data_IF_558092033820
#
_entry.id   IF_558092033820
#
_cell.length_a   1.000
_cell.length_b   1.000
_cell.length_c   1.000
_cell.angle_alpha   90.00
_cell.angle_beta   90.00
_cell.angle_gamma   90.00
#
_symmetry.space_group_name_H-M   'P 1'
#
loop_
_entity.id
_entity.type
_entity.pdbx_description
1 polymer ?
#
# COMPACT_ATOMS: atom_id res chain seq x y z
N UNK A 1 4.46 -14.24 65.99
CA UNK A 1 5.22 -15.04 65.69
C UNK A 1 4.99 -15.65 64.08
N UNK A 2 5.03 -15.07 63.06
CA UNK A 2 5.27 -15.17 61.60
C UNK A 2 5.87 -16.12 61.19
N UNK A 3 5.69 -17.76 60.87
CA UNK A 3 6.30 -18.38 60.28
C UNK A 3 6.19 -18.62 58.89
N UNK A 4 7.82 -18.46 57.87
CA UNK A 4 7.99 -18.42 56.76
C UNK A 4 8.26 -19.52 56.09
N UNK A 5 7.63 -20.19 55.18
CA UNK A 5 7.87 -21.61 54.61
C UNK A 5 8.84 -21.63 53.74
N UNK A 6 9.22 -22.33 52.93
CA UNK A 6 10.64 -22.23 52.46
C UNK A 6 10.57 -21.84 50.97
N UNK A 7 11.27 -21.07 50.08
CA UNK A 7 11.11 -21.35 48.80
C UNK A 7 11.82 -22.37 48.03
N UNK A 8 10.62 -23.06 47.43
CA UNK A 8 11.04 -24.10 46.19
C UNK A 8 11.79 -23.81 44.92
N UNK A 9 13.20 -23.60 45.05
CA UNK A 9 14.20 -23.49 43.61
C UNK A 9 13.46 -24.41 42.93
N UNK A 10 12.80 -23.59 41.60
CA UNK A 10 12.63 -24.09 39.77
C UNK A 10 13.74 -24.48 39.48
N UNK A 11 14.19 -25.51 39.21
CA UNK A 11 14.89 -25.84 38.55
C UNK A 11 14.71 -25.49 36.88
N UNK A 12 16.32 -25.48 36.59
CA UNK A 12 16.22 -24.32 35.27
C UNK A 12 16.30 -25.39 34.05
N UNK A 13 14.79 -25.62 33.49
CA UNK A 13 14.69 -26.08 32.09
C UNK A 13 15.47 -25.95 30.56
N UNK A 14 16.16 -26.19 30.47
CA UNK A 14 16.99 -26.20 29.63
C UNK A 14 16.17 -25.94 27.97
N UNK A 15 16.06 -24.98 26.96
CA UNK A 15 15.71 -24.94 26.30
C UNK A 15 15.81 -25.85 25.26
N UNK A 16 15.34 -26.64 24.22
CA UNK A 16 15.75 -27.12 22.85
C UNK A 16 16.76 -26.66 22.11
N UNK A 17 17.43 -27.22 21.39
CA UNK A 17 18.22 -26.09 20.19
C UNK A 17 17.67 -26.04 19.11
N UNK A 18 17.24 -25.14 18.37
CA UNK A 18 16.79 -24.90 17.02
C UNK A 18 17.12 -25.97 16.10
N UNK A 19 16.20 -26.50 15.44
CA UNK A 19 16.58 -27.33 14.09
C UNK A 19 17.70 -26.51 13.16
N UNK A 20 18.62 -27.65 13.02
CA UNK A 20 19.90 -27.02 11.64
C UNK A 20 19.03 -26.74 10.44
N UNK A 21 19.08 -25.94 9.78
CA UNK A 21 18.62 -25.80 8.46
C UNK A 21 20.54 -25.92 7.63
N UNK A 22 20.08 -26.41 6.24
CA UNK A 22 20.92 -27.07 5.70
C UNK A 22 21.13 -25.78 4.53
N UNK A 23 22.23 -25.95 3.88
CA UNK A 23 23.03 -24.39 3.87
C UNK A 23 22.09 -24.67 1.95
N UNK A 24 22.01 -23.69 1.86
CA UNK A 24 21.36 -23.51 0.01
C UNK A 24 22.19 -23.59 -0.86
N UNK A 25 21.75 -24.74 -1.52
CA UNK A 25 22.43 -25.16 -2.80
C UNK A 25 22.78 -24.27 -3.36
N UNK A 26 24.54 -24.14 -4.13
CA UNK A 26 24.37 -23.12 -4.89
C UNK A 26 23.90 -23.19 -6.78
N UNK A 27 23.13 -22.84 -6.60
CA UNK A 27 23.06 -22.61 -8.33
C UNK A 27 24.05 -21.95 -9.38
N UNK A 28 24.68 -22.68 -9.38
CA UNK A 28 26.13 -22.64 -10.74
C UNK A 28 25.24 -22.13 -11.87
N UNK A 29 25.74 -21.18 -11.89
CA UNK A 29 25.70 -20.08 -13.04
C UNK A 29 25.57 -21.44 -14.39
N UNK A 30 24.84 -21.73 -15.34
CA UNK A 30 24.76 -22.07 -16.45
C UNK A 30 25.56 -21.33 -17.74
N UNK A 31 26.48 -21.35 -18.33
CA UNK A 31 26.42 -20.49 -19.19
C UNK A 31 25.81 -20.43 -20.65
N UNK A 32 26.38 -19.13 -21.02
CA UNK A 32 25.22 -18.38 -22.04
C UNK A 32 25.43 -19.34 -23.42
N UNK A 33 25.01 -19.23 -24.24
CA UNK A 33 25.30 -19.79 -25.36
C UNK A 33 25.59 -18.76 -26.67
N UNK A 34 27.07 -18.67 -26.78
CA UNK A 34 27.06 -17.78 -28.12
C UNK A 34 26.93 -19.03 -29.18
N UNK A 35 25.88 -18.19 -30.02
CA UNK A 35 25.85 -18.66 -31.64
C UNK A 35 26.02 -17.51 -32.45
N UNK A 36 26.82 -17.47 -33.53
CA UNK A 36 27.19 -16.02 -34.53
C UNK A 36 25.89 -16.13 -35.69
N UNK A 37 25.85 -14.60 -36.32
CA UNK A 37 25.28 -14.56 -37.59
C UNK A 37 24.40 -15.04 -38.16
N UNK A 38 22.77 -14.51 -38.94
CA UNK A 38 23.32 -13.72 -40.05
C UNK A 38 21.89 -12.32 -39.82
N UNK A 39 22.34 -11.56 -39.62
CA UNK A 39 21.16 -10.55 -39.85
C UNK A 39 21.30 -10.36 -41.68
N UNK A 40 20.30 -10.43 -42.60
CA UNK A 40 20.35 -10.17 -43.76
C UNK A 40 18.66 -9.02 -43.72
N UNK A 41 19.11 -7.71 -43.88
CA UNK A 41 18.56 -6.19 -44.26
C UNK A 41 17.21 -6.87 -45.56
N UNK A 42 16.27 -6.82 -45.40
CA UNK A 42 15.24 -6.33 -45.73
C UNK A 42 14.27 -5.12 -45.18
N UNK A 43 13.45 -4.55 -45.64
CA UNK A 43 12.86 -3.28 -45.06
C UNK A 43 11.74 -3.52 -45.48
N UNK A 44 10.99 -4.54 -44.42
CA UNK A 44 9.37 -4.63 -44.48
C UNK A 44 8.99 -3.15 -44.14
N UNK A 45 8.08 -2.29 -44.94
CA UNK A 45 7.43 -1.40 -44.66
C UNK A 45 6.44 -1.57 -43.43
N UNK A 46 6.34 -0.32 -42.53
CA UNK A 46 5.32 -0.63 -41.16
C UNK A 46 3.78 -0.29 -41.53
N UNK A 47 3.39 -0.39 -42.69
CA UNK A 47 2.47 0.47 -42.95
C UNK A 47 1.22 -0.58 -43.01
N UNK A 48 1.74 -1.24 -43.16
CA UNK A 48 0.40 -2.66 -42.95
C UNK A 48 -0.04 -3.23 -42.14
N UNK A 49 0.31 -2.97 -40.52
CA UNK A 49 -0.05 -3.74 -39.47
C UNK A 49 -1.03 -2.04 -38.59
N UNK A 50 -1.17 -1.41 -39.20
CA UNK A 50 -1.93 -0.57 -38.38
C UNK A 50 -3.71 -0.63 -39.33
N UNK A 51 -3.74 -1.44 -40.11
CA UNK A 51 -5.26 -1.24 -40.96
C UNK A 51 -6.01 -2.27 -40.53
N UNK A 52 -5.67 -3.20 -39.07
CA UNK A 52 -6.48 -4.35 -38.89
C UNK A 52 -7.30 -3.68 -37.55
N UNK A 53 -6.81 -2.87 -36.99
CA UNK A 53 -7.23 -2.01 -35.66
C UNK A 53 -7.90 -1.07 -35.70
N UNK A 54 -8.61 -0.79 -36.86
CA UNK A 54 -9.18 0.44 -37.17
C UNK A 54 -11.01 0.38 -37.20
N UNK A 55 -11.42 -1.28 -37.52
CA UNK A 55 -12.29 -1.77 -38.11
C UNK A 55 -13.28 -2.34 -36.67
N UNK A 56 -13.17 -2.49 -35.42
CA UNK A 56 -13.56 -2.98 -34.60
C UNK A 56 -14.98 -1.45 -34.16
N UNK A 57 -15.99 -1.77 -34.11
CA UNK A 57 -17.23 -0.56 -33.60
C UNK A 57 -16.64 -0.37 -32.33
N UNK A 58 -16.78 0.11 -31.20
CA UNK A 58 -16.48 0.72 -30.28
C UNK A 58 -17.60 -0.71 -29.29
N UNK A 59 -17.66 -1.50 -29.12
CA UNK A 59 -18.16 -2.25 -28.01
C UNK A 59 -18.28 -1.89 -26.41
N UNK A 60 -19.81 -1.41 -26.59
CA UNK A 60 -19.48 -0.71 -25.27
C UNK A 60 -19.21 -1.58 -23.80
N UNK A 61 -17.68 -1.10 -24.04
CA UNK A 61 -16.81 -1.81 -22.83
C UNK A 61 -17.20 -1.11 -21.28
N UNK A 62 -18.21 -1.83 -20.50
CA UNK A 62 -17.88 -1.15 -19.70
C UNK A 62 -17.05 -0.71 -18.73
N UNK A 63 -16.87 0.46 -17.91
CA UNK A 63 -15.52 0.62 -16.95
C UNK A 63 -14.80 -0.10 -16.66
N UNK A 64 -13.55 -0.09 -16.42
CA UNK A 64 -12.73 -1.08 -15.39
C UNK A 64 -13.38 -0.48 -13.87
N UNK A 65 -13.59 -1.71 -13.11
CA UNK A 65 -14.23 -1.96 -11.54
C UNK A 65 -12.61 -1.19 -10.71
N UNK A 66 -12.04 -1.42 -11.38
CA UNK A 66 -10.40 -0.79 -10.77
C UNK A 66 -10.10 0.27 -11.10
N UNK A 67 -9.82 1.61 -10.31
CA UNK A 67 -9.32 2.67 -10.85
C UNK A 67 -7.74 2.88 -11.54
N UNK A 68 -8.16 4.06 -12.27
CA UNK A 68 -6.49 3.83 -13.28
C UNK A 68 -5.72 4.42 -12.43
N UNK A 69 -4.32 4.27 -13.06
CA UNK A 69 -2.98 4.71 -11.86
C UNK A 69 -3.37 6.19 -11.74
N UNK A 70 -4.06 7.03 -13.03
CA UNK A 70 -3.75 8.58 -12.78
C UNK A 70 -5.13 8.89 -11.57
N UNK A 71 -6.10 7.93 -11.69
CA UNK A 71 -7.33 8.57 -10.67
C UNK A 71 -6.82 8.24 -9.18
N UNK A 72 -6.04 7.19 -9.38
CA UNK A 72 -5.08 7.07 -7.84
C UNK A 72 -4.39 7.95 -7.32
N UNK A 73 -3.24 8.29 -8.19
CA UNK A 73 -2.77 9.72 -7.68
C UNK A 73 -3.27 10.84 -7.08
N UNK A 74 -4.19 11.38 -8.04
CA UNK A 74 -4.90 12.43 -7.82
C UNK A 74 -5.74 12.17 -6.61
N UNK A 75 -6.53 11.11 -6.52
CA UNK A 75 -7.37 10.59 -5.41
C UNK A 75 -6.39 10.66 -4.19
N UNK A 76 -5.51 10.33 -4.00
CA UNK A 76 -4.13 10.04 -2.66
C UNK A 76 -4.12 12.42 -2.80
N UNK A 77 -3.65 12.92 -4.05
CA UNK A 77 -3.43 14.30 -3.52
C UNK A 77 -4.84 14.95 -3.07
N UNK A 78 -6.23 14.61 -3.50
CA UNK A 78 -6.85 14.89 -2.98
C UNK A 78 -7.60 15.08 -1.42
N UNK A 79 -6.61 13.73 -1.14
CA UNK A 79 -6.85 13.55 0.56
C UNK A 79 -6.64 14.58 1.74
N UNK A 80 -6.72 14.67 2.66
CA UNK A 80 -6.19 15.84 3.67
C UNK A 80 -5.01 15.09 4.18
N UNK A 81 -4.26 16.12 3.82
CA UNK A 81 -2.14 16.17 4.54
C UNK A 81 -2.08 15.78 5.97
N UNK A 82 -1.34 15.30 6.71
CA UNK A 82 -0.73 15.29 7.39
C UNK A 82 0.51 16.54 7.88
N UNK A 83 0.04 17.79 8.73
CA UNK A 83 0.51 18.37 9.57
C UNK A 83 1.76 18.05 9.72
N UNK A 84 2.98 19.14 9.22
CA UNK A 84 4.54 18.80 9.48
C UNK A 84 4.95 17.04 8.75
N UNK A 85 3.95 16.84 7.97
CA UNK A 85 4.63 15.24 7.39
C UNK A 85 4.71 15.79 5.43
N UNK A 86 5.55 14.96 4.94
CA UNK A 86 5.26 14.82 3.60
C UNK A 86 3.97 14.78 2.80
N UNK A 87 3.20 15.63 1.86
CA UNK A 87 2.01 14.95 1.54
C UNK A 87 2.10 13.80 0.66
N UNK A 88 3.60 13.66 0.40
CA UNK A 88 3.34 12.87 -0.92
C UNK A 88 3.12 10.76 -0.14
N UNK A 89 3.90 11.29 1.01
CA UNK A 89 3.84 10.27 2.04
C UNK A 89 2.75 9.52 2.84
N UNK A 90 2.72 10.70 3.61
CA UNK A 90 1.31 10.34 4.20
C UNK A 90 0.41 11.63 4.45
N UNK A 91 -1.05 11.15 4.27
CA UNK A 91 -2.00 11.15 4.60
C UNK A 91 -3.24 10.76 5.59
N UNK A 92 -4.15 11.53 5.37
CA UNK A 92 -5.13 11.28 6.23
C UNK A 92 -6.36 10.60 5.50
N UNK A 93 -6.55 9.54 5.80
CA UNK A 93 -8.20 9.00 4.94
C UNK A 93 -9.46 10.29 5.25
N UNK A 94 -10.46 9.38 4.18
CA UNK A 94 -11.95 10.25 4.79
C UNK A 94 -12.52 10.38 5.88
N UNK A 95 -11.94 9.36 7.04
CA UNK A 95 -12.34 9.41 8.18
C UNK A 95 -11.33 10.10 9.38
N UNK A 96 -10.06 10.47 8.94
CA UNK A 96 -9.23 11.18 9.75
C UNK A 96 -8.37 10.21 10.15
N UNK A 97 -8.55 8.76 9.52
CA UNK A 97 -7.03 7.84 9.86
C UNK A 97 -5.88 8.12 9.50
N UNK A 98 -4.73 8.19 10.12
CA UNK A 98 -3.18 8.18 9.33
C UNK A 98 -2.81 7.30 8.54
N UNK A 99 -3.18 7.14 7.33
CA UNK A 99 -2.52 6.54 6.50
C UNK A 99 -1.14 6.18 5.45
N UNK A 100 -0.23 5.66 5.39
CA UNK A 100 0.86 5.66 4.59
C UNK A 100 0.91 4.83 3.16
N UNK A 101 1.51 5.96 2.39
CA UNK A 101 1.43 5.70 0.99
C UNK A 101 2.13 4.26 0.21
N UNK A 102 3.00 3.87 1.11
CA UNK A 102 3.84 2.42 0.76
C UNK A 102 2.64 1.40 0.82
N UNK A 103 1.80 1.23 1.97
CA UNK A 103 1.30 0.54 2.58
C UNK A 103 -0.66 0.12 1.92
N UNK A 104 -0.56 -0.07 0.88
CA UNK A 104 -1.82 -0.58 0.17
C UNK A 104 -2.45 -2.05 0.21
N UNK A 105 -3.18 -2.03 0.25
CA UNK A 105 -4.15 -3.66 0.01
C UNK A 105 -3.62 -4.57 1.10
N UNK A 106 -3.13 -4.08 2.53
CA UNK A 106 -2.17 -4.69 3.68
C UNK A 106 -4.05 -4.60 5.26
N UNK A 107 -3.84 -5.16 5.52
CA UNK A 107 -4.66 -5.45 6.78
C UNK A 107 -4.41 -4.67 8.17
N UNK A 108 -2.76 -3.47 7.72
CA UNK A 108 -2.64 -2.87 9.14
C UNK A 108 -3.53 -1.55 9.29
N UNK A 109 -3.31 -1.01 10.06
CA UNK A 109 -4.05 0.01 10.73
C UNK A 109 -3.28 1.43 9.86
N UNK A 110 -2.35 1.11 9.30
CA UNK A 110 -1.32 2.43 8.11
C UNK A 110 -2.14 2.04 7.10
N UNK A 111 -2.13 1.05 6.54
CA UNK A 111 -2.22 0.33 5.33
C UNK A 111 -3.87 1.26 4.83
N UNK A 112 -4.27 1.58 3.66
CA UNK A 112 -5.35 1.71 2.92
C UNK A 112 -5.67 1.31 1.76
N UNK A 113 -6.70 1.30 1.02
CA UNK A 113 -7.25 1.23 -0.48
C UNK A 113 -7.62 2.10 -0.76
N UNK A 114 -8.12 1.96 -2.12
CA UNK A 114 -8.52 3.41 -2.91
C UNK A 114 -9.66 2.80 -3.17
N UNK A 115 -10.77 3.55 -2.53
CA UNK A 115 -12.09 3.05 -1.88
C UNK A 115 -13.03 3.76 -2.79
N UNK A 116 -14.15 2.80 -3.60
CA UNK A 116 -15.52 3.53 -4.29
C UNK A 116 -16.35 4.36 -3.11
N UNK A 117 -16.99 5.37 -3.53
CA UNK A 117 -17.56 6.08 -2.10
C UNK A 117 -19.49 5.76 -2.34
N UNK A 118 -20.01 5.51 -3.76
CA UNK A 118 -20.72 4.03 -4.18
C UNK A 118 -19.92 3.59 -4.57
N UNK A 119 -20.33 2.48 -4.29
CA UNK A 119 -19.59 0.75 -4.92
C UNK A 119 -19.87 0.49 -6.10
N UNK A 120 -18.69 -0.06 -6.82
CA UNK A 120 -19.04 -0.34 -8.21
C UNK A 120 -20.70 -1.07 -8.64
N UNK A 121 -20.88 -1.85 -7.65
CA UNK A 121 -22.00 -3.23 -8.12
C UNK A 121 -23.31 -2.26 -7.68
N UNK A 122 -23.21 -0.69 -7.33
CA UNK A 122 -24.30 -0.10 -7.27
C UNK A 122 -24.59 1.00 -8.25
N UNK A 123 -23.19 0.97 -9.44
CA UNK A 123 -23.50 1.74 -10.15
C UNK A 123 -22.52 2.43 -10.16
N UNK A 124 -21.43 2.36 -9.13
CA UNK A 124 -20.68 3.81 -8.97
C UNK A 124 -19.41 3.66 -9.89
N UNK A 125 -19.29 4.66 -10.56
CA UNK A 125 -17.89 4.88 -11.87
C UNK A 125 -16.36 5.18 -10.95
N UNK A 126 -15.58 4.42 -12.10
CA UNK A 126 -13.99 4.29 -11.28
C UNK A 126 -13.34 5.70 -11.31
N UNK A 127 -14.23 6.92 -11.14
CA UNK A 127 -13.44 8.14 -11.66
C UNK A 127 -12.94 8.98 -10.06
N UNK A 128 -12.63 10.03 -10.52
CA UNK A 128 -11.89 10.58 -9.36
C UNK A 128 -13.10 11.29 -8.27
N UNK A 129 -13.90 12.14 -8.82
CA UNK A 129 -15.46 12.36 -7.66
C UNK A 129 -15.57 11.09 -7.04
N UNK A 130 -15.76 9.89 -7.70
CA UNK A 130 -16.05 8.39 -6.77
C UNK A 130 -15.13 8.03 -5.91
N UNK A 131 -13.96 8.29 -6.20
CA UNK A 131 -12.54 8.08 -5.64
C UNK A 131 -12.61 8.36 -4.21
N UNK A 132 -12.39 7.63 -3.05
CA UNK A 132 -11.60 8.00 -1.78
C UNK A 132 -10.61 7.20 -1.56
N UNK A 133 -9.28 7.83 -0.33
CA UNK A 133 -8.57 6.83 -0.04
C UNK A 133 -9.17 6.64 1.22
N UNK A 134 -9.70 5.56 1.70
CA UNK A 134 -9.71 4.34 2.83
C UNK A 134 -8.97 3.88 3.72
N UNK A 135 -8.72 3.75 5.23
CA UNK A 135 -7.99 2.65 5.32
C UNK A 135 -8.73 0.98 5.03
N UNK A 136 -7.81 0.13 5.07
CA UNK A 136 -8.19 -1.03 4.61
C UNK A 136 -9.29 -1.48 5.62
N UNK A 137 -9.13 -2.05 6.38
CA UNK A 137 -9.69 -2.14 7.58
C UNK A 137 -11.45 -2.05 7.41
N UNK A 138 -11.54 -0.51 7.30
CA UNK A 138 -12.32 -0.09 7.41
C UNK A 138 -13.10 -0.27 6.09
N UNK A 139 -12.06 -0.17 4.62
CA UNK A 139 -13.12 -0.65 3.35
C UNK A 139 -13.42 -1.82 3.50
N UNK A 140 -12.86 -2.78 3.77
CA UNK A 140 -13.35 -4.32 3.99
C UNK A 140 -15.03 -4.33 4.85
N UNK A 141 -14.64 -4.07 5.78
CA UNK A 141 -15.73 -3.68 6.40
C UNK A 141 -17.13 -2.62 6.37
N UNK A 142 -17.21 -1.84 5.14
CA UNK A 142 -17.84 -1.34 4.82
C UNK A 142 -18.34 -2.05 3.54
N UNK A 143 -17.61 -2.51 2.40
CA UNK A 143 -17.81 -3.66 1.36
C UNK A 143 -19.24 -2.96 0.48
N UNK A 144 -19.56 -3.16 0.05
CA UNK A 144 -20.97 -2.80 -0.83
C UNK A 144 -21.74 -1.73 -0.41
N UNK A 145 -21.98 -1.69 1.06
CA UNK A 145 -23.12 -0.95 1.56
C UNK A 145 -23.00 0.42 1.54
N UNK A 146 -24.39 1.11 1.10
CA UNK A 146 -24.22 2.53 0.88
C UNK A 146 -24.66 3.49 1.89
N UNK A 147 -25.61 2.33 3.26
CA UNK A 147 -26.28 3.25 3.80
C UNK A 147 -25.48 3.10 5.45
N UNK A 148 -23.89 3.16 5.08
CA UNK A 148 -23.36 3.33 6.47
C UNK A 148 -23.20 4.57 6.87
N UNK A 149 -23.38 4.73 8.29
CA UNK A 149 -23.20 6.41 8.68
C UNK A 149 -21.46 6.22 8.71
N UNK A 150 -20.90 7.63 9.02
CA UNK A 150 -19.86 8.15 9.10
C UNK A 150 -19.17 7.43 10.50
N UNK A 151 -19.87 7.60 11.68
CA UNK A 151 -19.70 7.16 12.93
C UNK A 151 -19.39 5.93 12.89
N UNK A 152 -20.49 4.95 12.07
CA UNK A 152 -20.04 3.57 12.49
C UNK A 152 -19.01 2.79 11.70
N UNK A 153 -18.61 3.88 10.36
CA UNK A 153 -16.85 3.41 9.98
C UNK A 153 -15.89 3.73 10.87
N UNK A 154 -15.91 5.18 11.02
CA UNK A 154 -15.22 6.08 12.62
C UNK A 154 -15.03 4.47 13.41
N UNK A 155 -16.00 3.69 13.80
CA UNK A 155 -15.98 2.54 15.02
C UNK A 155 -15.30 1.36 14.50
N UNK A 156 -15.51 1.20 13.23
CA UNK A 156 -14.43 -0.08 12.51
C UNK A 156 -13.18 0.28 12.24
N UNK A 157 -12.38 1.26 12.32
CA UNK A 157 -11.33 1.92 12.29
C UNK A 157 -10.58 1.91 13.25
N UNK A 158 -9.05 0.90 12.40
CA UNK A 158 -7.65 0.06 13.24
C UNK A 158 -7.40 1.63 14.03
N UNK A 159 -6.76 1.60 15.36
CA UNK A 159 -6.57 2.63 15.80
C UNK A 159 -4.96 2.67 16.19
N UNK A 160 -4.03 3.27 15.39
CA UNK A 160 -2.34 3.52 16.10
C UNK A 160 -2.02 4.45 16.54
N UNK A 161 -2.15 4.66 17.70
CA UNK A 161 -0.87 5.47 18.38
C UNK A 161 0.60 5.72 17.39
N UNK A 162 0.68 6.80 15.98
CA UNK A 162 1.82 7.10 15.94
C UNK A 162 2.49 8.39 15.78
N UNK A 163 3.79 7.96 16.96
CA UNK A 163 4.45 9.31 17.35
C UNK A 163 5.04 10.05 16.20
N UNK A 164 5.61 10.91 15.96
CA UNK A 164 6.75 11.32 14.67
C UNK A 164 7.72 10.55 14.97
N UNK A 165 8.39 9.87 16.11
CA UNK A 165 9.83 8.83 15.85
C UNK A 165 9.05 8.09 14.79
N UNK A 166 7.77 7.45 15.19
CA UNK A 166 7.43 5.92 14.08
C UNK A 166 7.50 6.20 13.37
N UNK A 167 6.36 7.43 12.79
CA UNK A 167 6.45 8.09 11.25
C UNK A 167 7.98 7.91 10.91
N UNK A 168 9.03 8.35 11.23
CA UNK A 168 9.85 8.98 11.01
C UNK A 168 10.87 7.58 10.50
N UNK A 169 10.32 6.94 11.38
CA UNK A 169 10.89 4.93 11.18
C UNK A 169 10.13 4.41 9.71
N UNK A 170 8.96 4.66 9.99
CA UNK A 170 8.09 3.84 8.69
C UNK A 170 8.92 4.98 7.48
N UNK A 171 8.95 5.75 7.59
CA UNK A 171 9.54 6.49 5.93
C UNK A 171 11.13 6.63 5.81
N UNK A 172 11.75 6.18 7.03
CA UNK A 172 13.53 5.50 6.69
C UNK A 172 13.47 3.89 6.00
N UNK A 173 12.75 3.26 6.63
CA UNK A 173 12.07 2.15 6.43
C UNK A 173 11.89 1.63 4.76
N UNK A 174 10.78 2.81 4.48
CA UNK A 174 10.13 2.85 3.03
C UNK A 174 11.16 3.33 2.05
N UNK A 175 11.18 4.41 1.70
CA UNK A 175 11.99 5.59 1.31
C UNK A 175 13.39 6.03 1.44
N UNK A 176 14.38 5.57 2.73
CA UNK A 176 15.35 5.29 2.77
C UNK A 176 15.62 7.04 3.72
N UNK A 177 14.97 7.62 3.52
CA UNK A 177 15.09 8.79 4.30
C UNK A 177 13.45 9.56 5.02
N UNK A 178 13.86 10.47 5.73
CA UNK A 178 12.65 11.74 6.55
C UNK A 178 12.32 12.63 5.59
N UNK A 179 10.66 13.00 4.70
CA UNK A 179 11.01 14.33 4.52
C UNK A 179 9.68 15.11 5.04
N UNK A 180 10.20 16.23 5.56
CA UNK A 180 9.16 17.32 6.08
C UNK A 180 8.11 17.78 5.49
N UNK A 181 7.14 18.12 5.82
CA UNK A 181 6.03 18.73 4.40
C UNK A 181 6.45 20.56 4.96
N UNK A 182 6.37 21.26 3.99
CA UNK A 182 6.64 22.85 4.16
C UNK A 182 6.31 23.56 5.12
N UNK A 183 5.43 22.57 5.91
CA UNK A 183 5.07 23.74 7.00
C UNK A 183 5.89 22.89 8.45
N UNK A 184 6.67 22.36 7.84
CA UNK A 184 7.46 22.32 9.12
C UNK A 184 8.68 23.24 9.35
N UNK A 185 7.76 24.13 10.74
CA UNK A 185 8.72 25.51 11.01
C UNK A 185 10.49 25.44 11.19
N UNK A 186 10.78 26.05 10.36
CA UNK A 186 12.58 26.20 10.47
C UNK A 186 12.79 25.64 11.89
N UNK A 187 13.87 24.93 11.86
CA UNK A 187 14.52 25.19 13.27
C UNK A 187 15.12 26.68 13.76
N UNK A 188 14.64 26.58 14.96
CA UNK A 188 14.89 27.74 15.54
C UNK A 188 16.44 27.24 16.07
N UNK A 189 17.24 27.10 16.24
CA UNK A 189 18.77 27.43 16.97
C UNK A 189 18.61 29.12 17.60
N UNK A 190 18.31 28.89 19.09
CA UNK A 190 18.84 29.56 19.78
C UNK A 190 20.27 29.49 20.51
#
# INVERSE_FOLDING_TARGET
MVGRKPMRRRRNERNPAPPSIPPPQSFGATARPTSPRSFASAPASAADLDELLLTAPPLSASEPRSFPYAVKQQCWEKAEPVPGRDPERWRRDALGNIVFRKLVGCPGCLCHDYDHIVPYSKGGKSTLENCQVLQATVNRSKGNKTEISKSELIQKSAYCRVSGRDMDLFELSAYGNVRRGPDSGGCKIQ
#
